data_IF_473616597159
#
_entry.id   IF_473616597159
#
_cell.length_a   1.000
_cell.length_b   1.000
_cell.length_c   1.000
_cell.angle_alpha   90.00
_cell.angle_beta   90.00
_cell.angle_gamma   90.00
#
_symmetry.space_group_name_H-M   'P 1'
#
loop_
_entity.id
_entity.type
_entity.pdbx_description
1 polymer ?
#
# COMPACT_ATOMS: atom_id res chain seq x y z
N UNK A 1 8.74 51.73 -24.22
CA UNK A 1 8.76 51.18 -22.89
C UNK A 1 9.04 49.91 -23.43
N UNK A 2 9.74 49.24 -22.90
CA UNK A 2 10.15 48.18 -22.97
C UNK A 2 10.07 46.79 -21.86
N UNK A 3 9.47 46.19 -21.90
CA UNK A 3 9.00 45.28 -20.90
C UNK A 3 10.29 44.11 -20.60
N UNK A 4 10.58 44.17 -19.50
CA UNK A 4 11.77 43.29 -19.10
C UNK A 4 11.31 41.96 -18.36
N UNK A 5 11.94 41.13 -18.87
CA UNK A 5 11.56 39.46 -18.40
C UNK A 5 11.65 39.17 -17.22
N UNK A 6 10.39 39.05 -16.11
CA UNK A 6 10.63 37.95 -14.72
C UNK A 6 11.72 36.85 -14.80
N UNK A 7 12.76 36.72 -13.74
CA UNK A 7 13.42 35.32 -14.01
C UNK A 7 13.17 34.98 -12.89
N UNK A 8 12.33 33.59 -13.03
CA UNK A 8 12.32 32.67 -11.96
C UNK A 8 13.37 31.91 -11.24
N UNK A 9 13.40 32.28 -9.75
CA UNK A 9 14.32 32.04 -9.27
C UNK A 9 13.96 30.26 -8.71
N UNK A 10 14.82 29.59 -8.89
CA UNK A 10 14.64 28.36 -8.20
C UNK A 10 14.11 27.44 -7.06
N UNK A 11 13.37 26.90 -7.44
CA UNK A 11 12.33 25.78 -6.01
C UNK A 11 13.72 25.83 -5.08
N UNK A 12 14.00 25.85 -3.43
CA UNK A 12 14.61 25.14 -3.14
C UNK A 12 14.61 23.39 -2.82
N UNK A 13 15.62 23.10 -2.87
CA UNK A 13 15.30 21.27 -3.05
C UNK A 13 15.73 20.11 -1.64
N UNK A 14 15.26 21.22 -0.60
CA UNK A 14 15.57 20.76 0.50
C UNK A 14 15.03 19.22 0.67
N UNK A 15 13.61 19.27 0.91
CA UNK A 15 12.69 18.53 1.34
C UNK A 15 12.87 17.03 0.39
N UNK A 16 13.46 17.30 -0.52
CA UNK A 16 13.94 15.97 -1.70
C UNK A 16 14.96 15.28 -1.10
N UNK A 17 15.77 16.43 -0.50
CA UNK A 17 17.18 15.16 0.22
C UNK A 17 16.91 14.42 1.46
N UNK A 18 15.98 14.93 2.39
CA UNK A 18 15.77 14.46 3.75
C UNK A 18 14.66 13.06 3.59
N UNK A 19 13.34 13.35 2.29
CA UNK A 19 13.50 11.93 2.06
C UNK A 19 13.92 11.01 1.66
N UNK A 20 14.73 11.19 0.85
CA UNK A 20 16.14 10.31 0.46
C UNK A 20 17.15 10.03 1.06
N UNK A 21 17.57 10.74 1.72
CA UNK A 21 18.42 9.89 2.95
C UNK A 21 17.42 9.78 3.96
N UNK A 22 16.11 9.64 4.43
CA UNK A 22 15.71 8.95 5.61
C UNK A 22 15.71 7.21 5.00
N UNK A 23 15.11 7.30 3.11
CA UNK A 23 15.13 6.09 2.65
C UNK A 23 16.41 5.51 2.62
N UNK A 24 17.70 5.78 2.42
CA UNK A 24 18.37 5.11 2.27
C UNK A 24 19.48 4.87 3.62
N UNK A 25 19.10 5.51 4.61
CA UNK A 25 19.27 4.80 6.07
C UNK A 25 18.36 3.43 6.02
N UNK A 26 17.33 3.66 6.08
CA UNK A 26 16.22 2.63 6.42
C UNK A 26 16.75 1.11 5.64
N UNK A 27 17.52 1.51 4.22
CA UNK A 27 17.77 0.41 3.37
C UNK A 27 18.89 -0.42 3.93
N UNK A 28 19.71 0.87 4.06
CA UNK A 28 20.93 0.00 4.86
C UNK A 28 20.94 -0.47 6.37
N UNK A 29 19.84 0.17 7.39
CA UNK A 29 19.47 -0.80 8.49
C UNK A 29 18.92 -2.16 8.28
N UNK A 30 18.09 -2.16 7.23
CA UNK A 30 17.46 -3.49 6.63
C UNK A 30 18.31 -4.57 6.28
N UNK A 31 19.32 -4.29 5.96
CA UNK A 31 20.75 -4.95 5.53
C UNK A 31 21.49 -5.73 6.31
N UNK A 32 21.37 -4.96 7.33
CA UNK A 32 22.21 -5.71 8.78
C UNK A 32 22.00 -5.79 9.80
N UNK A 33 19.82 -6.25 9.64
CA UNK A 33 19.50 -6.44 10.68
C UNK A 33 18.43 -8.21 10.76
N UNK A 34 19.29 -9.30 9.75
CA UNK A 34 18.65 -10.47 9.69
C UNK A 34 19.94 -11.49 10.10
N UNK A 35 19.75 -11.54 11.48
CA UNK A 35 19.98 -12.94 12.17
C UNK A 35 19.49 -13.89 11.00
N UNK A 36 20.15 -14.84 10.23
CA UNK A 36 19.97 -16.20 9.20
C UNK A 36 20.16 -17.13 10.80
N UNK A 37 18.93 -17.50 11.29
CA UNK A 37 19.39 -18.90 11.59
C UNK A 37 18.68 -20.16 11.53
N UNK A 38 19.51 -20.75 10.38
CA UNK A 38 19.55 -21.87 9.78
C UNK A 38 19.73 -23.08 11.37
N UNK A 39 18.90 -23.36 11.58
CA UNK A 39 19.56 -24.65 11.89
C UNK A 39 18.74 -25.03 12.97
N UNK A 40 17.75 -26.07 12.55
CA UNK A 40 16.99 -26.93 13.62
C UNK A 40 17.56 -28.11 13.51
N UNK A 41 18.12 -28.43 15.26
CA UNK A 41 18.36 -29.66 15.69
C UNK A 41 17.57 -30.67 15.51
N UNK A 42 17.79 -31.72 14.77
CA UNK A 42 16.79 -33.09 15.06
C UNK A 42 16.87 -33.98 16.13
N UNK A 43 15.60 -34.26 16.49
CA UNK A 43 15.13 -34.98 17.78
C UNK A 43 15.98 -36.24 17.43
N UNK A 44 16.92 -36.53 19.25
CA UNK A 44 17.36 -38.03 19.12
C UNK A 44 16.27 -38.95 19.61
N UNK A 45 16.71 -40.54 19.36
CA UNK A 45 15.96 -40.83 19.16
C UNK A 45 15.13 -41.72 20.90
N UNK A 46 13.88 -42.50 20.78
CA UNK A 46 13.30 -42.83 21.39
C UNK A 46 13.63 -43.63 22.76
N UNK A 47 14.01 -43.57 23.66
CA UNK A 47 14.48 -43.98 25.11
C UNK A 47 13.60 -45.34 25.22
N UNK A 48 13.68 -46.52 24.89
CA UNK A 48 12.48 -47.32 25.31
C UNK A 48 13.03 -47.24 27.09
N UNK A 49 11.65 -47.16 27.85
CA UNK A 49 11.48 -47.84 29.53
C UNK A 49 10.86 -49.01 29.23
N UNK A 50 11.81 -50.00 29.80
CA UNK A 50 10.88 -51.22 30.27
C UNK A 50 10.45 -51.02 31.66
N UNK A 51 9.05 -50.79 31.53
CA UNK A 51 8.28 -51.65 32.49
C UNK A 51 7.84 -52.65 32.41
N UNK A 52 8.26 -53.49 33.70
CA UNK A 52 8.37 -54.39 34.32
C UNK A 52 6.98 -54.43 35.39
N UNK A 53 5.60 -55.05 35.49
CA UNK A 53 4.67 -55.62 36.57
C UNK A 53 3.85 -56.46 36.18
N UNK A 54 3.80 -57.99 36.80
CA UNK A 54 2.71 -58.22 37.47
C UNK A 54 1.66 -58.91 36.58
N UNK A 55 1.86 -60.46 36.66
CA UNK A 55 0.74 -61.26 36.84
C UNK A 55 -1.06 -60.69 37.51
N UNK A 56 -1.39 -61.54 36.37
CA UNK A 56 -2.92 -61.88 36.23
C UNK A 56 -3.51 -62.85 35.06
N UNK A 57 -3.51 -63.93 36.07
CA UNK A 57 -4.18 -65.51 35.61
C UNK A 57 -5.50 -65.17 35.64
N UNK A 58 -6.26 -64.79 34.05
CA UNK A 58 -7.54 -66.05 34.53
C UNK A 58 -8.05 -66.49 32.61
N UNK A 59 -8.59 -67.13 32.99
CA UNK A 59 -8.62 -68.34 31.72
C UNK A 59 -10.18 -67.82 31.41
N UNK A 60 -10.26 -67.86 29.84
CA UNK A 60 -11.52 -67.60 28.89
C UNK A 60 -11.41 -68.23 27.58
N UNK A 61 -11.61 -69.22 26.99
CA UNK A 61 -11.19 -69.89 25.63
C UNK A 61 -12.81 -69.18 24.84
N UNK A 62 -12.99 -69.14 23.77
CA UNK A 62 -14.16 -68.87 22.64
C UNK A 62 -14.22 -68.37 22.32
N UNK A 63 -14.09 -68.07 20.67
CA UNK A 63 -14.67 -68.66 19.50
C UNK A 63 -13.88 -67.98 18.65
N UNK A 64 -13.20 -68.78 17.72
CA UNK A 64 -12.73 -68.40 16.15
C UNK A 64 -13.87 -68.67 15.33
N UNK A 65 -14.41 -67.30 14.60
CA UNK A 65 -14.94 -67.10 13.32
C UNK A 65 -14.29 -66.53 12.25
N UNK A 66 -13.88 -66.49 11.10
CA UNK A 66 -13.91 -65.92 10.09
C UNK A 66 -14.74 -65.26 9.13
N UNK A 67 -14.57 -64.15 8.90
CA UNK A 67 -15.01 -63.37 8.32
C UNK A 67 -14.66 -62.02 7.67
N UNK A 68 -14.99 -62.70 6.34
CA UNK A 68 -14.33 -61.90 4.95
C UNK A 68 -14.99 -60.43 4.94
N UNK A 69 -14.34 -59.69 4.93
CA UNK A 69 -14.10 -57.84 4.36
C UNK A 69 -12.92 -57.47 4.29
N UNK A 70 -12.60 -56.83 3.32
CA UNK A 70 -12.84 -56.05 2.38
C UNK A 70 -13.31 -54.53 2.95
N UNK A 71 -12.60 -54.79 4.13
CA UNK A 71 -12.88 -53.02 4.48
C UNK A 71 -11.37 -52.91 5.60
N UNK A 72 -10.02 -52.86 4.88
CA UNK A 72 -8.91 -52.13 5.14
C UNK A 72 -7.95 -51.40 4.82
N UNK A 73 -8.73 -50.57 3.59
CA UNK A 73 -8.26 -49.49 3.06
C UNK A 73 -8.53 -48.41 4.28
N UNK A 74 -7.91 -48.43 5.22
CA UNK A 74 -7.68 -47.08 6.03
C UNK A 74 -7.52 -45.70 6.31
N UNK A 75 -7.86 -44.91 6.16
CA UNK A 75 -7.76 -43.60 5.94
C UNK A 75 -5.86 -43.08 6.11
N UNK A 76 -5.16 -43.63 5.10
CA UNK A 76 -3.71 -43.56 5.08
C UNK A 76 -3.43 -42.70 3.73
N UNK A 77 -4.35 -42.11 3.56
CA UNK A 77 -4.06 -41.21 2.13
C UNK A 77 -4.48 -39.95 2.22
N UNK A 78 -4.96 -39.44 3.30
CA UNK A 78 -5.35 -37.98 3.34
C UNK A 78 -4.51 -37.35 4.62
N UNK A 79 -3.47 -37.81 4.54
CA UNK A 79 -2.67 -36.56 5.36
C UNK A 79 -1.52 -36.18 4.33
N UNK A 80 -2.36 -35.45 3.48
CA UNK A 80 -1.50 -34.37 2.95
C UNK A 80 -0.82 -33.21 3.56
N UNK A 81 0.22 -33.56 3.88
CA UNK A 81 1.17 -32.40 4.44
C UNK A 81 1.04 -31.20 3.67
N UNK A 82 0.66 -30.50 4.87
CA UNK A 82 -0.20 -28.98 4.77
C UNK A 82 1.91 -28.83 4.21
N UNK A 83 1.61 -28.40 3.03
CA UNK A 83 3.22 -27.78 2.58
C UNK A 83 3.03 -26.40 3.18
N UNK A 84 4.22 -26.34 4.11
CA UNK A 84 4.76 -25.56 5.23
C UNK A 84 4.49 -23.70 4.19
N UNK A 85 3.91 -22.67 4.48
CA UNK A 85 3.27 -21.60 3.80
C UNK A 85 4.81 -21.05 3.38
N UNK A 86 5.45 -21.02 2.15
CA UNK A 86 6.93 -20.43 1.46
C UNK A 86 6.23 -18.72 1.12
N UNK A 87 5.99 -17.76 1.64
CA UNK A 87 6.11 -16.61 1.53
C UNK A 87 7.33 -16.39 0.78
N UNK A 88 7.23 -14.76 -0.33
CA UNK A 88 8.09 -14.95 -1.33
C UNK A 88 9.47 -14.14 -0.39
N UNK A 89 10.48 -14.26 -0.88
CA UNK A 89 11.70 -13.62 0.35
C UNK A 89 11.88 -12.37 0.20
N UNK A 90 12.28 -11.71 1.15
CA UNK A 90 12.19 -10.07 1.02
C UNK A 90 13.43 -9.95 -0.74
N UNK A 91 14.20 -10.86 -0.96
CA UNK A 91 15.16 -10.74 -2.10
C UNK A 91 13.88 -11.07 -3.18
N UNK A 92 12.90 -11.94 -3.38
CA UNK A 92 11.94 -11.90 -4.23
C UNK A 92 10.92 -10.62 -4.16
N UNK A 93 10.43 -10.38 -2.96
CA UNK A 93 10.03 -9.02 -3.76
C UNK A 93 10.72 -7.53 -3.62
N UNK A 94 12.27 -7.19 -3.37
CA UNK A 94 12.81 -6.38 -3.69
C UNK A 94 12.68 -6.35 -5.87
N UNK A 95 13.10 -8.01 -5.70
CA UNK A 95 13.37 -7.98 -7.45
C UNK A 95 11.98 -7.76 -8.13
N UNK A 96 10.74 -7.87 -7.58
CA UNK A 96 9.36 -7.52 -8.13
C UNK A 96 9.12 -6.69 -8.03
N UNK A 97 9.86 -5.84 -7.21
CA UNK A 97 9.39 -4.53 -7.21
C UNK A 97 10.76 -3.40 -8.04
N UNK A 98 11.77 -3.95 -8.06
CA UNK A 98 12.90 -3.18 -9.05
C UNK A 98 13.05 -3.45 -10.20
N UNK A 99 12.57 -4.21 -10.68
CA UNK A 99 12.56 -4.98 -12.21
C UNK A 99 11.39 -3.76 -12.84
N UNK A 100 10.57 -3.73 -12.46
CA UNK A 100 9.90 -2.87 -13.46
C UNK A 100 9.97 -1.19 -13.04
N UNK A 101 10.67 -1.00 -11.95
CA UNK A 101 11.30 0.43 -12.17
C UNK A 101 12.31 0.77 -13.06
N UNK A 102 13.17 -0.63 -13.33
CA UNK A 102 13.94 -0.18 -14.39
C UNK A 102 13.73 0.61 -15.72
N UNK A 103 12.62 0.38 -16.08
CA UNK A 103 11.40 0.88 -17.38
C UNK A 103 11.75 2.43 -16.77
N UNK A 104 11.85 3.36 -15.36
CA UNK A 104 12.41 4.36 -15.62
C UNK A 104 13.47 5.08 -15.80
N UNK A 105 14.60 4.03 -16.47
CA UNK A 105 15.82 4.60 -17.53
C UNK A 105 14.75 4.81 -18.63
N UNK A 106 14.40 4.13 -19.25
CA UNK A 106 14.24 4.65 -20.45
C UNK A 106 13.45 5.42 -20.50
N UNK A 107 11.99 5.73 -19.59
CA UNK A 107 11.33 7.01 -19.46
C UNK A 107 10.99 7.40 -18.34
N UNK A 108 11.38 8.29 -17.70
CA UNK A 108 10.85 8.57 -15.96
C UNK A 108 9.96 8.30 -15.64
N UNK A 109 8.40 8.70 -16.68
CA UNK A 109 7.16 8.85 -16.15
C UNK A 109 7.00 7.09 -15.80
N UNK A 110 7.60 6.17 -16.73
CA UNK A 110 7.03 4.69 -16.39
C UNK A 110 7.66 4.20 -15.14
N UNK A 111 8.62 4.68 -14.20
CA UNK A 111 9.33 3.96 -13.11
C UNK A 111 8.06 4.25 -12.32
N UNK A 112 7.07 5.11 -12.10
CA UNK A 112 5.86 5.91 -11.54
C UNK A 112 4.51 5.24 -11.71
N UNK A 113 4.16 4.87 -12.79
CA UNK A 113 3.50 4.50 -13.94
C UNK A 113 3.17 3.15 -13.90
N UNK A 114 3.52 2.49 -14.72
CA UNK A 114 4.05 0.65 -15.15
C UNK A 114 4.19 0.42 -14.10
N UNK A 115 5.68 0.95 -13.67
CA UNK A 115 6.80 0.06 -12.71
C UNK A 115 6.07 -0.41 -11.30
N UNK A 116 4.86 1.09 -11.20
CA UNK A 116 4.05 0.72 -9.67
C UNK A 116 2.84 -0.50 -9.75
N UNK A 117 2.09 -0.55 -11.06
CA UNK A 117 1.30 -1.34 -11.13
C UNK A 117 1.39 -2.98 -11.50
N UNK A 118 2.84 -2.90 -12.05
CA UNK A 118 3.83 -4.36 -12.45
C UNK A 118 4.21 -4.52 -11.30
N UNK A 119 4.77 -3.88 -10.26
CA UNK A 119 5.49 -4.15 -9.16
C UNK A 119 4.17 -5.06 -8.01
N UNK A 120 2.69 -4.25 -7.77
CA UNK A 120 1.63 -4.62 -6.97
C UNK A 120 1.52 -6.12 -7.68
N UNK A 121 0.81 -6.02 -9.27
CA UNK A 121 0.73 -7.33 -9.70
C UNK A 121 1.81 -8.57 -9.33
N UNK A 122 2.82 -8.43 -9.85
CA UNK A 122 3.79 -9.37 -9.18
C UNK A 122 4.08 -9.71 -8.19
N UNK A 123 4.07 -8.86 -6.93
CA UNK A 123 4.52 -9.38 -5.59
C UNK A 123 3.08 -10.01 -4.93
N UNK A 124 1.51 -9.22 -5.83
CA UNK A 124 0.52 -10.65 -5.05
C UNK A 124 0.32 -11.51 -6.65
N UNK A 125 1.06 -11.98 -7.38
CA UNK A 125 1.06 -12.92 -7.92
C UNK A 125 2.01 -14.21 -7.09
N UNK A 126 3.17 -13.62 -6.65
CA UNK A 126 3.88 -14.25 -5.72
C UNK A 126 3.29 -14.99 -4.55
N UNK A 127 2.71 -13.90 -3.67
CA UNK A 127 2.04 -14.22 -2.65
C UNK A 127 1.09 -15.30 -2.92
N UNK A 128 -0.10 -14.65 -3.58
CA UNK A 128 -1.30 -15.93 -4.02
C UNK A 128 -0.88 -17.11 -4.69
N UNK A 129 0.23 -17.15 -5.47
CA UNK A 129 0.85 -18.82 -5.45
C UNK A 129 1.32 -19.63 -4.33
N UNK A 130 2.14 -18.86 -3.68
CA UNK A 130 2.38 -19.23 -2.40
C UNK A 130 0.91 -19.84 -1.19
N UNK A 131 0.40 -19.11 -1.51
CA UNK A 131 -0.80 -19.08 -0.14
C UNK A 131 -1.97 -20.55 -1.13
N UNK A 132 -1.63 -20.77 -2.38
CA UNK A 132 -2.42 -21.57 -3.36
C UNK A 132 -1.95 -22.61 -3.42
N UNK A 133 -0.66 -23.06 -2.80
CA UNK A 133 0.64 -23.86 -3.28
C UNK A 133 0.43 -24.59 -1.39
N UNK A 134 0.10 -23.35 -0.68
CA UNK A 134 -0.23 -24.14 0.62
C UNK A 134 -1.79 -24.84 1.08
N UNK A 135 -2.31 -24.80 0.01
CA UNK A 135 -3.83 -24.98 -0.30
C UNK A 135 -5.08 -23.72 0.75
N UNK A 136 -4.40 -22.70 0.27
CA UNK A 136 -5.36 -21.32 1.11
C UNK A 136 -6.85 -21.80 1.00
N UNK A 137 -7.77 -21.46 1.75
CA UNK A 137 -9.26 -21.24 0.94
C UNK A 137 -9.19 -19.86 0.53
N UNK A 138 -9.94 -19.76 -0.80
CA UNK A 138 -10.08 -19.03 -1.67
C UNK A 138 -10.51 -17.52 -1.01
N UNK A 139 -11.50 -17.74 0.09
CA UNK A 139 -12.18 -17.08 0.84
C UNK A 139 -11.13 -16.47 2.28
N UNK A 140 -10.29 -16.89 2.27
CA UNK A 140 -9.00 -16.97 3.81
C UNK A 140 -8.38 -15.14 3.26
N UNK A 141 -8.64 -14.60 4.39
CA UNK A 141 -8.57 -12.90 4.54
C UNK A 141 -7.04 -12.40 3.43
N UNK A 142 -5.98 -14.04 3.73
CA UNK A 142 -4.51 -12.97 3.11
C UNK A 142 -4.47 -13.39 1.38
N UNK A 143 -5.57 -14.54 0.86
CA UNK A 143 -6.30 -14.55 -0.30
C UNK A 143 -7.03 -12.92 -0.82
N UNK A 144 -7.73 -12.83 -0.33
CA UNK A 144 -8.73 -11.72 -0.22
C UNK A 144 -7.98 -10.35 -0.39
N UNK A 145 -6.83 -10.66 0.77
CA UNK A 145 -6.12 -9.14 0.71
C UNK A 145 -5.17 -8.99 -0.38
N UNK A 146 -4.47 -9.96 -0.58
CA UNK A 146 -3.60 -10.18 -1.73
C UNK A 146 -4.59 -10.19 -3.49
N UNK A 147 -5.67 -10.80 -3.37
CA UNK A 147 -6.42 -10.27 -4.46
C UNK A 147 -6.80 -8.97 -4.60
N UNK A 148 -6.94 -8.16 -3.74
CA UNK A 148 -6.67 -6.31 -4.11
C UNK A 148 -5.96 -5.77 -4.24
N UNK A 149 -4.83 -6.51 -3.79
CA UNK A 149 -3.25 -5.89 -4.34
C UNK A 149 -2.86 -5.81 -5.72
N UNK A 150 -3.58 -7.29 -5.95
CA UNK A 150 -3.51 -7.96 -7.46
C UNK A 150 -4.42 -6.75 -8.55
N UNK A 151 -5.65 -6.62 -7.96
CA UNK A 151 -6.71 -6.08 -8.73
C UNK A 151 -6.58 -4.50 -8.91
N UNK A 152 -5.92 -4.10 -7.93
CA UNK A 152 -5.19 -2.93 -8.32
C UNK A 152 -3.99 -2.70 -8.72
N UNK A 153 -2.91 -3.58 -8.88
CA UNK A 153 -1.72 -3.63 -9.80
C UNK A 153 -2.36 -3.62 -11.62
N UNK A 154 -3.01 -4.67 -11.47
CA UNK A 154 -3.58 -5.03 -13.11
C UNK A 154 -4.22 -3.56 -13.65
N UNK A 155 -5.00 -3.55 -13.01
CA UNK A 155 -6.44 -2.49 -13.22
C UNK A 155 -5.48 -0.65 -13.70
N UNK A 156 -4.48 -0.78 -12.79
CA UNK A 156 -3.64 0.58 -12.76
C UNK A 156 -2.96 0.67 -13.78
N UNK A 157 -2.51 -0.72 -14.75
CA UNK A 157 -1.64 -0.99 -15.69
C UNK A 157 -2.56 -0.76 -17.17
N UNK A 158 -3.68 -1.39 -16.65
CA UNK A 158 -4.64 -1.65 -18.27
C UNK A 158 -5.47 -0.20 -18.30
N UNK A 159 -5.60 0.61 -17.21
CA UNK A 159 -5.63 1.81 -17.18
C UNK A 159 -5.11 2.65 -17.80
N UNK A 160 -3.64 3.01 -17.46
CA UNK A 160 -2.62 3.77 -17.96
C UNK A 160 -2.12 3.13 -19.62
N UNK A 161 -2.49 1.75 -19.92
CA UNK A 161 -2.54 1.47 -21.23
C UNK A 161 -3.34 2.18 -22.46
N UNK A 162 -4.61 1.90 -21.78
CA UNK A 162 -5.85 2.21 -22.62
C UNK A 162 -5.28 4.19 -22.46
N UNK A 163 -4.91 4.77 -21.86
CA UNK A 163 -4.62 6.02 -21.72
C UNK A 163 -3.61 6.59 -22.89
N UNK A 164 -2.97 5.55 -22.74
CA UNK A 164 -1.53 6.00 -23.68
C UNK A 164 -1.49 5.45 -25.29
N UNK A 165 -2.48 4.44 -25.24
CA UNK A 165 -2.75 3.88 -27.01
C UNK A 165 -3.77 4.66 -27.51
N UNK A 166 -4.93 5.13 -26.80
CA UNK A 166 -5.89 5.74 -27.55
C UNK A 166 -6.20 7.20 -27.44
N UNK A 167 -5.31 7.85 -26.25
CA UNK A 167 -5.34 9.54 -26.41
C UNK A 167 -4.14 10.30 -26.34
N UNK A 168 -4.40 10.87 -27.77
CA UNK A 168 -2.93 11.54 -27.75
C UNK A 168 -2.19 12.68 -26.94
N UNK A 169 -3.16 13.29 -25.70
CA UNK A 169 -2.80 13.98 -25.03
C UNK A 169 -1.88 13.49 -23.98
N UNK A 170 -2.22 11.93 -23.55
CA UNK A 170 -0.99 11.20 -22.92
C UNK A 170 0.31 10.93 -22.95
N UNK A 171 0.19 11.03 -24.03
CA UNK A 171 1.57 10.73 -24.89
C UNK A 171 2.07 11.91 -25.32
N UNK A 172 2.02 13.21 -25.13
CA UNK A 172 2.16 14.08 -24.97
C UNK A 172 2.83 14.53 -23.67
N UNK A 173 1.66 14.62 -23.19
CA UNK A 173 2.24 14.68 -21.46
C UNK A 173 3.12 13.82 -21.10
N UNK A 174 3.61 12.38 -21.77
CA UNK A 174 4.61 11.60 -21.04
C UNK A 174 6.01 12.45 -21.77
N UNK A 175 5.68 12.74 -23.19
CA UNK A 175 7.01 13.39 -23.96
C UNK A 175 7.26 14.49 -23.41
N UNK A 176 6.18 15.16 -22.74
CA UNK A 176 6.93 16.62 -21.98
C UNK A 176 7.89 16.49 -20.82
N UNK A 177 6.80 15.23 -19.76
CA UNK A 177 7.68 14.93 -18.38
C UNK A 177 9.60 14.29 -19.55
N UNK A 178 9.34 13.57 -19.53
CA UNK A 178 10.78 13.14 -20.30
C UNK A 178 11.76 14.42 -20.69
N UNK A 179 10.89 15.25 -21.76
CA UNK A 179 12.41 16.11 -22.12
C UNK A 179 12.70 16.99 -20.50
N UNK A 180 11.43 17.33 -19.66
CA UNK A 180 12.24 18.18 -18.54
C UNK A 180 13.08 16.76 -17.72
N UNK A 181 12.95 15.65 -17.63
CA UNK A 181 13.91 14.75 -17.20
C UNK A 181 15.45 14.86 -17.56
N UNK A 182 15.34 14.85 -19.16
CA UNK A 182 16.68 15.31 -19.76
C UNK A 182 17.37 16.21 -19.72
N UNK A 183 16.54 17.47 -19.44
CA UNK A 183 16.93 18.80 -18.83
C UNK A 183 17.74 18.53 -17.77
N UNK A 184 17.46 17.69 -16.38
CA UNK A 184 17.68 17.23 -15.29
C UNK A 184 19.16 16.68 -15.09
N UNK A 185 19.83 15.87 -16.26
CA UNK A 185 20.98 14.94 -16.35
C UNK A 185 20.69 13.68 -17.18
N UNK A 186 21.35 12.92 -17.13
CA UNK A 186 21.78 11.91 -17.73
C UNK A 186 20.73 10.73 -16.82
N UNK A 187 20.39 9.36 -18.35
CA UNK A 187 19.48 8.39 -17.14
C UNK A 187 20.06 8.27 -16.23
N UNK A 188 21.51 7.80 -15.84
CA UNK A 188 21.73 7.20 -14.78
C UNK A 188 21.87 7.93 -13.49
N UNK A 189 21.26 9.62 -14.17
CA UNK A 189 21.63 10.28 -12.65
C UNK A 189 19.89 10.20 -11.98
N UNK A 190 19.04 9.13 -12.59
CA UNK A 190 17.81 8.83 -12.45
C UNK A 190 17.89 7.69 -11.09
N UNK A 191 18.86 7.09 -11.02
CA UNK A 191 18.89 5.93 -10.08
C UNK A 191 18.86 6.46 -8.79
N UNK A 192 18.81 7.43 -7.92
CA UNK A 192 17.87 7.60 -6.45
C UNK A 192 16.49 7.25 -6.80
N UNK A 193 16.04 8.27 -7.40
CA UNK A 193 14.74 7.83 -7.91
C UNK A 193 13.95 6.92 -7.93
N UNK A 194 14.70 6.04 -9.22
CA UNK A 194 13.79 4.47 -9.64
C UNK A 194 14.11 3.68 -7.75
N UNK A 195 15.21 3.65 -7.22
CA UNK A 195 15.36 2.74 -6.35
C UNK A 195 14.48 3.48 -5.30
N UNK A 196 14.07 4.69 -5.67
CA UNK A 196 13.08 5.10 -4.41
C UNK A 196 12.09 4.45 -4.68
N UNK A 197 11.82 4.81 -5.71
CA UNK A 197 10.40 4.13 -6.29
C UNK A 197 10.33 2.64 -5.94
N UNK A 198 11.58 1.93 -6.13
CA UNK A 198 11.41 0.39 -5.65
C UNK A 198 11.15 0.38 -4.56
N UNK A 199 11.90 1.08 -3.76
CA UNK A 199 11.82 1.14 -2.03
C UNK A 199 10.45 1.08 -1.60
N UNK A 200 9.48 2.29 -2.11
CA UNK A 200 8.39 2.68 -1.93
C UNK A 200 7.19 1.19 -2.43
N UNK A 201 7.60 0.54 -3.39
CA UNK A 201 6.69 0.00 -3.83
C UNK A 201 6.91 -1.49 -3.14
N UNK A 202 7.98 -1.40 -2.45
CA UNK A 202 8.57 -3.13 -1.68
C UNK A 202 7.49 -2.70 -0.50
N UNK A 203 7.51 -1.34 0.16
CA UNK A 203 6.77 -0.94 1.74
C UNK A 203 5.43 -1.11 1.58
N UNK A 204 5.10 -0.52 -0.06
CA UNK A 204 3.20 -0.73 0.16
C UNK A 204 2.99 -2.65 -0.57
N UNK A 205 3.94 -3.15 -0.39
CA UNK A 205 3.91 -4.46 -0.87
C UNK A 205 3.39 -5.77 0.77
N UNK A 206 4.12 -4.54 2.07
CA UNK A 206 4.46 -5.23 3.13
C UNK A 206 2.89 -5.43 3.81
N UNK A 207 2.24 -4.93 3.65
CA UNK A 207 1.30 -5.00 4.61
C UNK A 207 0.15 -6.54 4.41
N UNK A 208 -0.20 -6.72 3.02
CA UNK A 208 -0.49 -7.57 2.77
C UNK A 208 0.30 -9.30 2.96
N UNK A 209 1.49 -8.82 2.75
CA UNK A 209 2.82 -9.93 2.92
C UNK A 209 2.35 -10.08 4.86
N UNK A 210 2.48 -9.60 5.39
CA UNK A 210 2.16 -9.28 6.90
C UNK A 210 0.98 -10.35 7.27
N UNK A 211 -0.02 -9.16 6.81
CA UNK A 211 -1.42 -10.17 6.94
C UNK A 211 -1.41 -11.54 6.14
N UNK A 212 -1.39 -12.23 5.48
CA UNK A 212 -0.58 -13.50 4.84
C UNK A 212 0.20 -14.20 5.71
N UNK A 213 1.35 -13.59 6.33
CA UNK A 213 2.21 -14.24 7.54
C UNK A 213 1.30 -14.59 8.81
N UNK A 214 0.75 -13.68 9.07
CA UNK A 214 -0.19 -13.98 10.36
C UNK A 214 -1.31 -15.09 10.13
N UNK A 215 -2.02 -14.85 8.93
CA UNK A 215 -2.91 -16.30 8.62
C UNK A 215 -2.25 -17.50 8.54
N UNK A 216 -1.21 -17.35 8.52
CA UNK A 216 0.14 -18.53 8.37
C UNK A 216 0.14 -19.33 9.88
N UNK A 217 0.27 -18.37 10.49
CA UNK A 217 1.13 -18.97 11.92
C UNK A 217 -0.28 -19.25 12.59
N UNK A 218 -1.21 -19.02 12.84
CA UNK A 218 -2.42 -19.29 13.35
C UNK A 218 -3.32 -20.65 12.82
N UNK A 219 -2.58 -21.31 11.78
CA UNK A 219 -3.19 -22.52 10.99
C UNK A 219 -4.09 -21.86 10.17
N UNK A 220 -4.49 -22.09 8.97
CA UNK A 220 -5.16 -21.58 7.80
C UNK A 220 -6.75 -21.69 8.24
N UNK A 221 -7.18 -22.48 9.32
CA UNK A 221 -8.56 -22.53 9.44
C UNK A 221 -9.05 -21.39 10.40
N UNK A 222 -8.56 -20.44 10.21
CA UNK A 222 -9.36 -19.35 11.08
C UNK A 222 -10.16 -18.26 10.05
N UNK A 223 -10.88 -19.20 9.05
CA UNK A 223 -11.76 -18.42 8.57
C UNK A 223 -13.35 -18.48 9.32
N UNK A 224 -13.28 -19.27 10.09
CA UNK A 224 -14.39 -19.18 11.42
C UNK A 224 -14.36 -19.75 12.83
N UNK A 225 -14.60 -18.73 13.40
CA UNK A 225 -14.65 -19.71 14.99
C UNK A 225 -13.70 -19.08 16.05
N UNK A 226 -12.89 -18.44 15.80
CA UNK A 226 -12.41 -17.80 17.12
C UNK A 226 -13.46 -16.81 17.92
N UNK A 227 -13.07 -17.25 19.30
CA UNK A 227 -13.93 -16.13 20.23
C UNK A 227 -13.11 -15.53 21.27
N UNK A 228 -13.86 -14.54 22.09
CA UNK A 228 -13.56 -13.48 22.53
C UNK A 228 -12.17 -12.59 21.61
N UNK A 229 -11.52 -11.99 22.71
CA UNK A 229 -11.01 -10.48 21.99
C UNK A 229 -10.20 -11.18 20.58
N UNK A 230 -9.40 -12.16 20.55
CA UNK A 230 -8.77 -12.49 19.27
C UNK A 230 -9.65 -12.62 17.31
N UNK A 231 -10.94 -13.12 18.03
CA UNK A 231 -12.40 -13.08 17.04
C UNK A 231 -12.40 -11.95 16.99
N UNK A 232 -12.53 -10.72 17.56
CA UNK A 232 -13.08 -9.87 17.29
C UNK A 232 -12.15 -8.75 16.38
N UNK A 233 -10.56 -9.34 17.13
CA UNK A 233 -9.64 -8.32 16.19
C UNK A 233 -9.27 -8.99 14.58
N UNK A 234 -9.87 -10.28 14.59
CA UNK A 234 -9.96 -10.93 13.05
C UNK A 234 -11.23 -10.25 12.11
N UNK A 235 -11.95 -9.75 13.08
CA UNK A 235 -13.41 -9.25 12.35
C UNK A 235 -12.88 -7.72 12.07
N UNK A 236 -11.79 -7.11 12.98
CA UNK A 236 -11.72 -6.08 12.66
C UNK A 236 -10.47 -5.79 11.30
N UNK A 237 -9.86 -7.15 10.82
CA UNK A 237 -8.55 -7.51 9.75
C UNK A 237 -9.63 -7.72 8.40
N UNK A 238 -10.62 -8.18 8.87
CA UNK A 238 -11.84 -8.38 7.71
C UNK A 238 -12.13 -7.39 7.33
N UNK A 239 -12.53 -6.62 8.36
CA UNK A 239 -13.28 -4.50 7.90
C UNK A 239 -12.53 -4.06 7.08
N UNK A 240 -10.84 -4.01 7.44
CA UNK A 240 -9.63 -3.49 7.02
C UNK A 240 -9.39 -3.70 5.84
N UNK A 241 -9.56 -5.08 5.32
CA UNK A 241 -9.00 -5.28 4.14
C UNK A 241 -10.46 -5.31 2.61
N UNK A 242 -12.18 -5.25 3.58
CA UNK A 242 -12.64 -5.06 2.80
C UNK A 242 -13.26 -3.30 2.85
N UNK A 243 -12.38 -2.29 3.40
CA UNK A 243 -12.13 -0.82 3.44
C UNK A 243 -10.95 -1.34 1.91
N UNK A 244 -10.06 -1.56 2.19
CA UNK A 244 -8.60 -1.89 1.19
C UNK A 244 -9.51 -2.00 -0.50
N UNK A 245 -10.42 -2.90 -0.30
CA UNK A 245 -11.49 -3.00 -1.58
C UNK A 245 -12.16 -1.79 -1.95
N UNK A 246 -12.52 -1.79 -0.91
CA UNK A 246 -13.63 -0.43 -1.23
C UNK A 246 -13.01 0.94 -1.48
N UNK A 247 -11.62 1.23 -1.11
CA UNK A 247 -10.65 2.41 -1.71
C UNK A 247 -10.25 2.13 -3.20
N UNK A 248 -9.69 0.58 -3.48
CA UNK A 248 -9.47 0.55 -4.68
C UNK A 248 -10.20 0.36 -5.89
N UNK A 249 -11.77 0.50 -5.53
CA UNK A 249 -12.94 0.42 -6.28
C UNK A 249 -13.53 1.80 -6.50
N UNK A 250 -13.28 2.81 -5.67
CA UNK A 250 -13.43 4.42 -5.76
C UNK A 250 -12.41 4.65 -6.50
N UNK A 251 -11.48 4.52 -6.73
CA UNK A 251 -10.24 4.77 -7.53
C UNK A 251 -10.55 4.25 -8.42
N UNK A 252 -10.87 3.14 -9.16
CA UNK A 252 -10.80 2.37 -10.41
C UNK A 252 -12.51 3.07 -10.85
N UNK A 253 -13.43 3.66 -10.09
CA UNK A 253 -14.76 4.16 -10.46
C UNK A 253 -14.43 5.95 -10.77
N UNK A 254 -13.45 6.14 -10.00
CA UNK A 254 -13.07 7.48 -10.34
C UNK A 254 -12.27 7.53 -12.33
N UNK A 255 -11.77 7.30 -12.39
CA UNK A 255 -10.97 6.88 -13.38
C UNK A 255 -11.60 6.51 -14.29
N UNK A 256 -12.64 5.67 -14.29
CA UNK A 256 -13.32 5.43 -15.46
C UNK A 256 -14.26 6.11 -15.49
N UNK A 257 -15.25 7.05 -14.71
CA UNK A 257 -16.38 8.07 -14.42
C UNK A 257 -15.23 9.25 -15.33
N UNK A 258 -14.12 9.31 -15.25
CA UNK A 258 -13.64 10.59 -15.72
C UNK A 258 -13.18 10.94 -17.22
N UNK A 259 -12.79 9.08 -17.32
CA UNK A 259 -12.56 9.11 -18.57
C UNK A 259 -13.99 8.88 -19.78
N UNK A 260 -15.43 8.27 -19.29
CA UNK A 260 -16.39 8.66 -20.17
C UNK A 260 -16.92 10.01 -20.04
N UNK A 261 -16.77 10.91 -18.96
CA UNK A 261 -16.60 11.77 -19.06
C UNK A 261 -16.79 12.96 -19.88
N UNK A 262 -15.44 12.52 -20.08
CA UNK A 262 -14.61 13.42 -21.00
C UNK A 262 -14.51 12.80 -22.64
N UNK A 263 -14.91 11.68 -22.94
CA UNK A 263 -14.85 10.97 -24.12
C UNK A 263 -16.50 11.79 -24.96
N UNK A 264 -17.51 11.97 -23.28
CA UNK A 264 -18.59 13.11 -23.81
C UNK A 264 -18.95 13.71 -23.82
N UNK A 265 -18.37 14.78 -23.17
CA UNK A 265 -18.55 15.86 -22.95
C UNK A 265 -16.56 16.87 -23.57
N UNK A 266 -15.97 15.88 -23.92
CA UNK A 266 -14.92 16.65 -24.95
C UNK A 266 -13.57 16.61 -23.39
N UNK A 267 -12.39 16.87 -23.90
CA UNK A 267 -11.33 16.54 -23.60
C UNK A 267 -10.76 17.77 -22.22
N UNK A 268 -11.60 19.12 -22.92
CA UNK A 268 -11.69 19.99 -21.59
C UNK A 268 -12.95 20.36 -20.68
N UNK A 269 -13.44 19.61 -21.04
CA UNK A 269 -14.74 19.82 -19.80
C UNK A 269 -14.64 19.34 -18.48
N UNK A 270 -14.81 19.85 -17.29
CA UNK A 270 -14.71 19.87 -16.02
C UNK A 270 -16.37 18.92 -15.51
N UNK A 271 -15.59 17.63 -14.90
CA UNK A 271 -15.92 16.59 -14.53
C UNK A 271 -16.64 16.59 -13.08
N UNK A 272 -18.29 17.16 -13.16
CA UNK A 272 -18.74 17.58 -11.33
C UNK A 272 -19.30 16.15 -11.21
N UNK A 273 -20.24 15.61 -11.82
CA UNK A 273 -21.17 14.85 -11.35
C UNK A 273 -21.03 13.53 -11.09
N UNK A 274 -21.89 12.39 -11.22
CA UNK A 274 -21.05 10.98 -10.40
C UNK A 274 -20.66 11.05 -9.14
N UNK A 275 -19.43 10.07 -9.20
CA UNK A 275 -18.70 10.35 -8.09
C UNK A 275 -17.90 11.08 -7.92
N UNK A 276 -17.87 12.23 -9.03
CA UNK A 276 -17.30 13.57 -8.73
C UNK A 276 -17.53 14.82 -7.90
N UNK A 277 -19.08 14.30 -7.49
CA UNK A 277 -20.20 15.10 -6.66
C UNK A 277 -19.26 15.48 -5.14
N UNK A 278 -18.91 14.07 -5.05
CA UNK A 278 -18.17 13.72 -3.42
C UNK A 278 -17.26 14.20 -3.35
N UNK A 279 -16.41 13.96 -4.51
CA UNK A 279 -14.82 13.70 -4.20
C UNK A 279 -14.20 14.46 -5.37
N UNK A 280 -13.69 15.64 -5.09
CA UNK A 280 -12.78 16.26 -6.32
C UNK A 280 -11.75 15.53 -6.89
N UNK A 281 -10.87 14.59 -6.32
CA UNK A 281 -9.98 13.56 -6.85
C UNK A 281 -10.17 12.25 -6.27
N UNK A 282 -11.72 11.53 -6.86
CA UNK A 282 -11.86 10.03 -6.12
C UNK A 282 -10.92 8.87 -6.64
N UNK A 283 -10.22 9.17 -7.73
CA UNK A 283 -9.08 8.38 -7.89
C UNK A 283 -7.63 8.51 -6.63
N UNK A 284 -7.36 9.45 -6.77
CA UNK A 284 -6.15 9.97 -5.32
C UNK A 284 -6.70 9.27 -4.05
N UNK A 285 -7.52 9.55 -3.52
CA UNK A 285 -8.80 9.62 -2.62
C UNK A 285 -9.17 8.12 -1.76
N UNK A 286 -9.43 7.20 -2.85
CA UNK A 286 -9.58 5.99 -3.42
C UNK A 286 -8.53 5.13 -2.56
N UNK A 287 -7.24 5.32 -3.74
CA UNK A 287 -5.68 5.23 -3.49
C UNK A 287 -5.60 5.07 -2.18
N UNK A 288 -5.52 6.35 -1.44
CA UNK A 288 -5.39 6.62 -0.14
C UNK A 288 -5.96 6.23 1.22
N UNK A 289 -7.19 5.60 0.97
CA UNK A 289 -8.29 4.53 1.79
C UNK A 289 -7.83 3.23 1.49
N UNK A 290 -7.30 3.19 0.29
CA UNK A 290 -6.61 1.24 -0.15
C UNK A 290 -5.78 1.18 0.79
N UNK A 291 -4.08 1.91 0.52
CA UNK A 291 -3.54 2.02 0.92
C UNK A 291 -2.79 1.73 2.92
N UNK A 292 -3.96 3.32 3.26
CA UNK A 292 -4.45 3.12 4.63
C UNK A 292 -4.47 1.84 5.38
N UNK A 293 -5.81 1.99 4.70
CA UNK A 293 -6.51 0.45 5.42
C UNK A 293 -6.21 -0.82 5.46
N UNK A 294 -5.08 -1.45 4.18
CA UNK A 294 -4.32 -2.33 4.15
C UNK A 294 -3.05 -2.28 5.02
N UNK A 295 -2.61 -0.85 5.45
CA UNK A 295 -1.26 -0.80 6.68
C UNK A 295 -2.20 -1.29 7.99
N UNK A 296 -3.43 -0.55 8.30
CA UNK A 296 -4.24 -0.84 9.48
C UNK A 296 -4.83 -2.48 10.14
N UNK A 297 -4.80 -3.27 8.62
CA UNK A 297 -4.53 -4.57 8.66
C UNK A 297 -3.78 -4.98 9.02
N UNK A 298 -2.52 -5.11 8.64
CA UNK A 298 -1.19 -5.75 9.01
C UNK A 298 -1.46 -4.97 10.46
N UNK A 299 -1.00 -3.97 10.82
CA UNK A 299 -1.39 -3.89 12.49
C UNK A 299 -2.40 -5.08 13.27
N UNK A 300 -3.33 -5.00 12.83
CA UNK A 300 -4.47 -5.71 13.41
C UNK A 300 -4.07 -7.44 13.14
N UNK A 301 -3.39 -7.98 12.10
CA UNK A 301 -3.17 -9.05 11.72
C UNK A 301 -2.04 -9.51 12.87
N UNK A 302 -1.21 -8.59 13.08
CA UNK A 302 0.03 -8.70 14.08
C UNK A 302 -0.62 -8.60 15.69
N UNK A 303 -1.06 -7.99 15.99
CA UNK A 303 -1.84 -7.59 17.11
C UNK A 303 -2.73 -9.30 17.31
N UNK A 304 -3.32 -9.70 16.72
CA UNK A 304 -4.19 -10.59 16.94
C UNK A 304 -3.62 -11.92 16.58
N UNK A 305 -2.03 -11.96 16.34
CA UNK A 305 -1.17 -13.43 16.08
C UNK A 305 -0.21 -13.47 17.24
N UNK A 306 0.72 -11.70 17.35
CA UNK A 306 1.51 -11.83 18.91
C UNK A 306 1.35 -11.55 20.51
N UNK A 307 -0.02 -12.11 20.72
CA UNK A 307 -0.18 -11.51 22.06
C UNK A 307 0.24 -10.22 22.29
N UNK A 308 -0.01 -10.38 23.53
CA UNK A 308 0.65 -9.31 24.67
C UNK A 308 2.30 -8.99 24.78
N UNK A 309 2.74 -10.12 23.80
CA UNK A 309 4.61 -10.45 24.30
C UNK A 309 5.35 -9.04 23.72
N UNK A 310 5.65 -8.56 24.21
CA UNK A 310 6.51 -7.42 23.31
C UNK A 310 7.78 -7.39 22.39
N UNK A 311 8.20 -8.89 23.43
CA UNK A 311 9.47 -9.64 21.55
C UNK A 311 8.86 -10.06 20.78
N UNK A 312 7.62 -10.46 20.60
CA UNK A 312 6.54 -11.01 19.38
C UNK A 312 6.90 -9.52 18.76
N UNK A 313 6.05 -8.44 19.02
CA UNK A 313 5.74 -7.08 18.43
C UNK A 313 7.25 -6.80 17.80
N UNK A 314 8.47 -6.63 18.42
CA UNK A 314 9.39 -6.06 18.26
C UNK A 314 10.32 -7.10 16.87
N UNK A 315 9.70 -8.62 17.15
CA UNK A 315 9.83 -8.94 16.17
C UNK A 315 9.59 -8.70 14.53
N UNK A 316 8.15 -8.30 14.66
CA UNK A 316 8.11 -7.06 13.53
C UNK A 316 7.66 -5.63 13.26
N UNK A 317 8.32 -5.84 14.02
CA UNK A 317 8.98 -3.75 13.92
C UNK A 317 9.96 -3.51 12.59
N UNK A 318 10.25 -3.69 11.96
CA UNK A 318 10.36 -3.64 10.88
C UNK A 318 9.36 -3.77 9.64
N UNK A 319 8.85 -4.84 9.59
CA UNK A 319 7.87 -4.70 8.89
C UNK A 319 6.46 -3.54 9.23
N UNK A 320 6.20 -3.31 10.44
CA UNK A 320 5.17 -2.45 10.49
C UNK A 320 5.83 -1.23 10.18
N UNK A 321 6.92 -0.53 10.02
CA UNK A 321 7.37 0.81 9.91
C UNK A 321 7.68 0.57 8.42
N UNK A 322 7.86 -0.73 7.72
CA UNK A 322 7.62 -0.25 6.08
C UNK A 322 6.06 -0.35 6.02
N UNK A 323 5.40 -0.69 6.31
CA UNK A 323 3.64 -0.64 6.48
C UNK A 323 3.40 0.72 6.51
N UNK A 324 3.60 1.42 7.53
CA UNK A 324 3.84 3.36 8.04
C UNK A 324 4.45 3.84 6.69
N UNK A 325 5.71 3.49 5.69
CA UNK A 325 6.59 4.26 5.31
C UNK A 325 5.72 4.27 4.20
N UNK A 326 5.11 2.51 3.42
CA UNK A 326 4.56 2.87 2.09
C UNK A 326 3.51 3.86 2.38
N UNK A 327 2.44 3.41 3.17
CA UNK A 327 1.11 4.17 3.50
C UNK A 327 1.25 5.82 3.39
N UNK A 328 2.27 5.84 4.33
CA UNK A 328 2.53 7.77 4.81
C UNK A 328 3.17 8.34 3.12
N UNK A 329 4.25 7.24 2.30
CA UNK A 329 4.81 7.31 1.36
C UNK A 329 4.16 7.97 0.26
N UNK A 330 2.90 7.16 0.19
CA UNK A 330 1.81 7.10 -1.21
C UNK A 330 1.03 8.35 -0.70
N UNK A 331 0.51 8.64 0.41
CA UNK A 331 -0.35 9.49 0.59
C UNK A 331 0.37 10.61 0.48
N UNK A 332 1.47 11.03 0.72
CA UNK A 332 2.15 12.23 0.69
C UNK A 332 2.56 12.59 -1.44
N UNK A 333 2.99 11.57 -1.96
CA UNK A 333 2.95 11.42 -3.11
C UNK A 333 1.58 12.15 -3.83
N UNK A 334 0.49 11.39 -3.43
CA UNK A 334 -1.25 11.96 -3.98
C UNK A 334 -1.04 13.66 -3.45
N UNK A 335 -1.28 13.66 -2.37
CA UNK A 335 -1.76 15.31 -1.94
C UNK A 335 -0.63 16.08 -2.28
N UNK A 336 0.12 15.55 -2.48
CA UNK A 336 1.35 16.58 -3.52
C UNK A 336 1.03 17.00 -4.91
N UNK A 337 0.54 15.76 -5.29
CA UNK A 337 -0.21 15.64 -6.72
C UNK A 337 -2.08 16.46 -7.07
N UNK A 338 -2.25 16.03 -6.04
CA UNK A 338 -3.61 16.60 -5.79
C UNK A 338 -4.02 18.14 -5.62
N UNK A 339 -2.65 18.54 -4.88
CA UNK A 339 -2.78 20.25 -4.83
C UNK A 339 -2.20 20.97 -6.51
N UNK A 340 -1.26 19.79 -7.37
CA UNK A 340 -0.75 20.51 -8.49
C UNK A 340 -1.99 20.44 -9.60
N UNK A 341 -2.96 19.71 -8.94
CA UNK A 341 -4.02 19.21 -9.78
C UNK A 341 -5.42 20.25 -9.70
N UNK A 342 -5.89 21.15 -8.22
CA UNK A 342 -6.23 21.70 -7.95
C UNK A 342 -6.01 22.86 -8.29
N UNK A 343 -4.66 23.43 -8.55
CA UNK A 343 -4.06 24.85 -8.94
C UNK A 343 -4.39 25.26 -10.56
N UNK A 344 -4.09 23.71 -11.14
CA UNK A 344 -4.59 24.23 -12.58
C UNK A 344 -5.97 23.80 -12.89
N UNK A 345 -6.74 23.36 -12.14
CA UNK A 345 -8.47 23.43 -12.45
C UNK A 345 -9.21 24.73 -12.23
N UNK A 346 -8.16 25.42 -11.03
CA UNK A 346 -9.01 26.41 -10.54
C UNK A 346 -8.35 27.76 -12.22
N UNK A 347 -6.76 27.58 -12.29
CA UNK A 347 -6.30 28.05 -13.41
C UNK A 347 -6.97 28.06 -14.57
N UNK A 348 -7.85 27.23 -15.02
CA UNK A 348 -8.68 26.86 -16.19
C UNK A 348 -10.22 27.26 -15.55
N UNK A 349 -10.83 26.90 -14.73
CA UNK A 349 -12.21 26.79 -14.35
C UNK A 349 -12.82 27.83 -13.54
N UNK A 350 -12.08 28.50 -12.62
CA UNK A 350 -11.97 29.25 -11.48
C UNK A 350 -12.92 30.77 -11.43
N UNK A 351 -13.13 31.17 -13.15
CA UNK A 351 -14.11 31.97 -12.97
C UNK A 351 -15.76 31.54 -13.93
N UNK A 352 -16.08 30.17 -13.52
CA UNK A 352 -17.17 29.25 -14.28
C UNK A 352 -17.61 29.35 -12.87
N UNK A 353 -19.67 29.27 -12.99
CA UNK A 353 -20.13 29.31 -11.67
C UNK A 353 -20.51 27.86 -11.59
N UNK A 354 -20.05 27.10 -12.43
CA UNK A 354 -20.15 25.33 -12.18
C UNK A 354 -19.10 25.14 -11.74
N UNK A 355 -18.09 25.19 -11.49
CA UNK A 355 -16.77 25.57 -10.39
C UNK A 355 -16.43 25.90 -9.29
N UNK A 356 -17.44 27.40 -8.74
CA UNK A 356 -17.25 27.40 -7.67
C UNK A 356 -18.47 26.77 -6.80
N UNK A 357 -19.68 26.43 -7.59
CA UNK A 357 -20.67 25.37 -6.84
C UNK A 357 -19.86 23.88 -6.56
N UNK A 358 -19.39 23.50 -7.83
CA UNK A 358 -18.68 22.22 -7.21
C UNK A 358 -17.59 21.99 -5.97
N UNK A 359 -16.76 23.28 -6.36
CA UNK A 359 -15.82 22.98 -5.54
C UNK A 359 -16.48 23.30 -3.76
N UNK A 360 -17.75 24.13 -3.66
CA UNK A 360 -18.52 24.36 -2.42
C UNK A 360 -18.99 22.95 -1.92
N UNK A 361 -19.09 21.75 -2.76
CA UNK A 361 -20.22 20.68 -2.21
C UNK A 361 -19.10 19.55 -2.27
N UNK A 362 -18.38 19.51 -3.06
CA UNK A 362 -17.27 18.42 -2.99
C UNK A 362 -15.92 18.16 -2.15
N UNK A 363 -15.98 17.23 -1.62
CA UNK A 363 -14.75 17.01 -0.56
C UNK A 363 -13.46 17.04 -1.52
N UNK A 364 -12.60 17.51 -1.13
CA UNK A 364 -11.26 18.03 -1.74
C UNK A 364 -9.97 16.56 -1.48
N UNK A 365 -10.58 15.90 -0.56
CA UNK A 365 -9.78 14.80 -0.40
C UNK A 365 -8.28 15.44 0.72
N UNK A 366 -7.43 14.95 1.51
CA UNK A 366 -6.54 15.25 1.45
C UNK A 366 -5.34 16.03 1.16
N UNK A 367 -5.14 17.37 1.99
CA UNK A 367 -4.33 18.23 1.44
C UNK A 367 -3.31 18.50 1.92
N UNK A 368 -2.01 18.99 2.01
CA UNK A 368 -0.92 19.66 2.63
C UNK A 368 -1.17 21.02 2.28
N UNK A 369 -1.69 21.97 3.66
CA UNK A 369 -2.23 23.13 3.55
C UNK A 369 -0.89 23.95 3.27
N UNK A 370 -0.16 24.59 2.25
CA UNK A 370 1.31 25.15 2.32
C UNK A 370 0.90 26.78 2.83
N UNK A 371 1.18 26.62 4.20
CA UNK A 371 1.01 28.02 4.71
C UNK A 371 2.10 28.94 3.78
N UNK A 372 1.24 29.99 3.58
CA UNK A 372 1.94 31.16 2.66
C UNK A 372 2.29 31.99 3.48
N UNK A 373 3.35 32.58 3.36
CA UNK A 373 3.97 33.26 4.13
C UNK A 373 4.54 34.36 4.05
N UNK A 374 2.98 35.41 4.09
CA UNK A 374 2.47 36.26 3.51
C UNK A 374 1.56 36.77 4.84
N UNK A 375 1.83 36.24 5.91
CA UNK A 375 1.45 37.22 7.10
C UNK A 375 2.34 37.84 8.18
N UNK A 376 3.32 38.29 7.61
CA UNK A 376 4.08 38.70 8.41
C UNK A 376 4.86 39.80 8.28
N UNK A 377 4.30 40.44 7.02
CA UNK A 377 4.76 42.15 6.67
C UNK A 377 3.63 42.86 6.84
N UNK A 378 2.76 43.15 8.01
CA UNK A 378 2.46 44.36 8.06
C UNK A 378 2.03 44.45 9.36
N UNK A 379 3.41 45.12 9.78
CA UNK A 379 3.81 45.59 10.68
C UNK A 379 4.30 47.36 10.15
N UNK A 380 3.13 48.19 10.07
CA UNK A 380 4.10 49.44 9.79
C UNK A 380 4.29 50.17 11.30
N UNK A 381 6.00 50.51 11.42
CA UNK A 381 6.83 51.22 12.22
C UNK A 381 6.18 52.53 12.07
N UNK A 382 5.68 53.61 12.70
CA UNK A 382 5.36 54.97 12.40
C UNK A 382 4.18 55.40 12.52
N UNK A 383 3.74 56.06 14.20
CA UNK A 383 3.00 56.91 14.17
C UNK A 383 3.86 57.48 15.48
N UNK A 384 4.91 58.13 16.05
CA UNK A 384 5.10 59.22 16.69
C UNK A 384 4.05 59.42 17.89
N UNK A 385 3.95 59.50 19.36
CA UNK A 385 3.65 59.92 20.28
C UNK A 385 3.59 61.52 19.62
N UNK A 386 2.71 62.18 19.96
CA UNK A 386 2.53 63.66 20.22
C UNK A 386 1.18 64.07 21.53
N UNK A 387 1.53 64.82 22.57
CA UNK A 387 1.11 64.98 23.55
C UNK A 387 0.56 66.71 23.38
N UNK A 388 -1.24 66.11 24.21
CA UNK A 388 -2.02 67.38 24.22
C UNK A 388 -3.95 67.15 24.68
N UNK A 389 -3.24 66.68 25.93
CA UNK A 389 -4.77 67.15 27.06
C UNK A 389 -4.45 68.94 26.52
N UNK A 390 -5.75 69.30 26.81
CA UNK A 390 -6.41 69.79 27.56
C UNK A 390 -7.56 69.53 27.83
N UNK A 391 -8.60 69.34 28.84
CA UNK A 391 -10.25 68.79 29.59
C UNK A 391 -10.96 70.51 29.50
N UNK A 392 -12.16 70.58 29.62
CA UNK A 392 -13.42 69.87 29.50
C UNK A 392 -14.88 70.79 29.37
N UNK A 393 -15.56 70.05 29.25
CA UNK A 393 -17.05 70.85 29.77
C UNK A 393 -18.12 70.79 28.48
N UNK A 394 -19.29 70.48 29.02
CA UNK A 394 -20.54 70.46 28.45
C UNK A 394 -21.08 69.23 27.50
#
# INVERSE_FOLDING_TARGET
>A
MTSMPRRRRPVSSSSSRTFITVLLAFLFAAYDGIPTVTSFSAPSPITTQSLSSSTNVNHQRNIRQPASSLDAVGPAVAATAASALALPSLKTVSLACLIPTLSGFYKSEYGVSYAYGTAMTATSLLVLRSLLSASAPLDSIAVVHAAAVLFYGVRLNLFLAYREIFLPRFRHMRERIEDRAKSRGSRLSRTPFIVSCAALYAFLATPFLVTSKSCAEMSIKCCSGESGVVGIIWNLVRAAVVVTWGGFLIEAWGDFAKSIGKAQKGEDALITGGIFRFFRHPNYTGEIIGWASSCVAAFLAVAATSGKTLSAWMSMAPSLIACVLGASGISFVLTTATAGLERRQLEKYGDTDEYKEWVGKSWVGFQLVKKTKDEEETVVPGATEDNGSPTPEE
#
